data_IF_993249649506
#
_entry.id   IF_993249649506
#
_cell.length_a   1.000
_cell.length_b   1.000
_cell.length_c   1.000
_cell.angle_alpha   90.00
_cell.angle_beta   90.00
_cell.angle_gamma   90.00
#
_symmetry.space_group_name_H-M   'P 1'
#
loop_
_entity.id
_entity.type
_entity.pdbx_description
1 polymer ?
#
# COMPACT_ATOMS: atom_id res chain seq x y z
N UNK A 1 12.36 -0.73 -21.95
CA UNK A 1 12.88 -1.70 -20.84
C UNK A 1 12.28 -1.90 -19.55
N UNK A 2 11.18 -2.52 -19.32
CA UNK A 2 9.96 -2.69 -18.21
C UNK A 2 10.44 -3.02 -16.97
N UNK A 3 10.28 -2.44 -15.95
CA UNK A 3 11.17 -2.57 -14.55
C UNK A 3 9.96 -2.72 -13.63
N UNK A 4 10.16 -3.40 -12.20
CA UNK A 4 8.62 -3.36 -11.56
C UNK A 4 9.10 -2.83 -10.40
N UNK A 5 8.50 -2.24 -9.29
CA UNK A 5 8.98 -1.81 -8.39
C UNK A 5 7.80 -1.91 -7.67
N UNK A 6 8.38 -2.76 -6.30
CA UNK A 6 7.55 -3.57 -5.44
C UNK A 6 7.16 -2.19 -4.05
N UNK A 7 6.19 -2.67 -3.66
CA UNK A 7 5.85 -1.42 -2.57
C UNK A 7 4.54 -2.78 -1.41
N UNK A 8 5.99 -3.38 -0.79
CA UNK A 8 5.60 -4.29 0.57
C UNK A 8 5.31 -3.48 1.56
N UNK A 9 4.67 -4.06 2.89
CA UNK A 9 3.96 -3.97 4.10
C UNK A 9 5.58 -3.38 5.06
N UNK A 10 5.24 -2.54 5.74
CA UNK A 10 6.60 -2.35 6.26
C UNK A 10 6.73 -3.79 6.97
N UNK A 11 8.30 -4.39 7.42
CA UNK A 11 8.49 -5.22 8.01
C UNK A 11 8.23 -5.45 9.37
N UNK A 12 8.00 -4.13 9.94
CA UNK A 12 7.32 -3.91 11.51
C UNK A 12 6.05 -4.68 12.08
N UNK A 13 5.03 -4.17 10.98
CA UNK A 13 3.66 -4.19 10.75
C UNK A 13 4.11 -6.10 10.81
N UNK A 14 4.52 -6.53 10.17
CA UNK A 14 4.46 -8.29 10.09
C UNK A 14 4.70 -8.63 11.58
N UNK A 15 5.93 -7.89 11.86
CA UNK A 15 6.80 -8.58 13.04
C UNK A 15 5.97 -8.37 14.80
N UNK A 16 4.76 -7.26 14.69
CA UNK A 16 4.43 -7.14 15.31
C UNK A 16 2.97 -7.83 15.10
N UNK A 17 2.40 -8.37 14.12
CA UNK A 17 1.21 -9.09 13.99
C UNK A 17 1.56 -10.50 14.24
N UNK A 18 3.06 -10.83 13.73
CA UNK A 18 3.35 -12.47 14.67
C UNK A 18 3.45 -12.38 15.66
N UNK A 19 4.20 -11.60 16.15
CA UNK A 19 3.87 -11.63 17.63
C UNK A 19 2.88 -12.01 18.84
N UNK A 20 1.74 -10.58 18.03
CA UNK A 20 0.27 -10.80 18.23
C UNK A 20 -0.88 -12.35 18.24
N UNK A 21 -0.08 -13.03 17.25
CA UNK A 21 -0.45 -14.25 16.96
C UNK A 21 0.23 -15.53 17.62
N UNK A 22 1.66 -15.19 18.53
CA UNK A 22 2.31 -16.09 19.63
C UNK A 22 2.14 -15.53 20.57
N UNK A 23 1.07 -14.74 21.17
CA UNK A 23 0.93 -14.18 22.15
C UNK A 23 -0.36 -15.07 22.26
N UNK A 24 -1.03 -15.04 21.37
CA UNK A 24 -2.89 -15.80 21.60
C UNK A 24 -2.44 -16.97 21.66
N UNK A 25 -1.33 -17.88 20.60
CA UNK A 25 -1.09 -18.87 21.11
C UNK A 25 -0.89 -19.26 22.36
N UNK A 26 0.23 -19.01 22.65
CA UNK A 26 0.35 -18.85 24.33
C UNK A 26 -0.64 -18.83 25.31
N UNK A 27 -1.39 -17.94 24.81
CA UNK A 27 -2.74 -18.11 25.96
C UNK A 27 -3.49 -19.41 25.61
N UNK A 28 -3.87 -19.77 24.49
CA UNK A 28 -4.24 -21.17 24.25
C UNK A 28 -3.92 -21.90 24.64
N UNK A 29 -2.70 -22.41 24.95
CA UNK A 29 -1.88 -22.97 25.28
C UNK A 29 -1.97 -23.19 26.75
N UNK A 30 -1.88 -21.95 27.62
CA UNK A 30 -2.23 -22.01 29.18
C UNK A 30 -3.65 -22.35 29.34
N UNK A 31 -4.54 -21.74 28.88
CA UNK A 31 -5.69 -22.60 28.95
C UNK A 31 -6.25 -23.84 28.66
N UNK A 32 -5.94 -24.92 27.48
CA UNK A 32 -5.72 -25.56 27.66
C UNK A 32 -4.99 -26.91 28.97
N UNK A 33 -3.47 -25.96 29.52
CA UNK A 33 -3.04 -26.60 30.65
C UNK A 33 -3.72 -26.27 32.08
N UNK A 34 -4.60 -25.17 32.06
CA UNK A 34 -5.47 -24.65 33.50
C UNK A 34 -6.82 -25.70 33.29
N UNK A 35 -7.17 -26.36 32.37
CA UNK A 35 -8.56 -26.88 32.38
C UNK A 35 -9.25 -25.64 31.86
N UNK A 36 -9.40 -24.88 31.04
CA UNK A 36 -10.18 -23.70 30.53
C UNK A 36 -10.77 -23.99 29.41
N UNK A 37 -10.64 -25.42 29.28
CA UNK A 37 -11.21 -26.02 27.83
C UNK A 37 -11.64 -25.36 26.94
N UNK A 38 -12.86 -24.70 27.27
CA UNK A 38 -14.04 -24.04 26.41
C UNK A 38 -13.67 -22.12 26.02
N UNK A 39 -12.63 -21.96 27.22
CA UNK A 39 -12.00 -20.73 26.58
C UNK A 39 -10.73 -20.88 25.70
N UNK A 40 -10.08 -22.02 26.08
CA UNK A 40 -9.26 -22.40 24.53
C UNK A 40 -9.90 -22.24 23.25
N UNK A 41 -10.88 -23.22 23.54
CA UNK A 41 -11.51 -23.55 22.21
C UNK A 41 -12.03 -21.93 21.54
N UNK A 42 -12.75 -21.39 22.60
CA UNK A 42 -13.05 -20.18 21.88
C UNK A 42 -12.33 -19.20 21.24
N UNK A 43 -10.99 -18.90 21.79
CA UNK A 43 -9.61 -18.37 21.58
C UNK A 43 -9.44 -18.42 20.32
N UNK A 44 -9.37 -20.08 19.68
CA UNK A 44 -9.21 -20.92 18.49
C UNK A 44 -9.60 -20.63 17.20
N UNK A 45 -11.29 -21.00 17.92
CA UNK A 45 -12.12 -21.20 16.59
C UNK A 45 -12.74 -19.18 16.26
N UNK A 46 -11.91 -17.92 17.60
CA UNK A 46 -12.24 -16.84 16.65
C UNK A 46 -11.04 -16.78 16.23
N UNK A 47 -9.71 -16.24 17.03
CA UNK A 47 -8.53 -15.48 16.82
C UNK A 47 -7.68 -16.88 15.45
N UNK A 48 -8.07 -17.71 15.03
CA UNK A 48 -7.45 -18.48 13.91
C UNK A 48 -8.27 -18.01 12.85
N UNK A 49 -9.56 -18.05 12.18
CA UNK A 49 -10.02 -17.31 11.23
C UNK A 49 -9.28 -15.58 11.20
N UNK A 50 -9.47 -15.07 12.32
CA UNK A 50 -8.99 -13.62 12.40
C UNK A 50 -7.77 -13.60 11.50
N UNK A 51 -6.96 -14.03 12.39
CA UNK A 51 -5.20 -14.13 12.05
C UNK A 51 -5.46 -14.67 10.84
N UNK A 52 -5.88 -15.65 9.73
CA UNK A 52 -5.88 -16.01 8.51
C UNK A 52 -6.14 -14.70 7.59
N UNK A 53 -6.88 -14.23 7.95
CA UNK A 53 -7.77 -13.22 7.57
C UNK A 53 -6.80 -12.26 7.43
N UNK A 54 -6.22 -11.68 8.56
CA UNK A 54 -5.45 -10.26 8.60
C UNK A 54 -3.98 -10.92 7.80
N UNK A 55 -3.63 -11.72 7.97
CA UNK A 55 -2.70 -11.79 7.04
C UNK A 55 -2.65 -12.37 5.66
N UNK A 56 -3.87 -12.31 5.33
CA UNK A 56 -4.28 -12.47 3.95
C UNK A 56 -3.84 -10.32 3.35
N UNK A 57 -4.49 -9.71 4.07
CA UNK A 57 -4.88 -8.88 3.83
C UNK A 57 -3.12 -7.75 4.31
N UNK A 58 -2.16 -7.97 5.60
CA UNK A 58 -1.01 -7.37 5.22
C UNK A 58 0.07 -7.77 5.49
N UNK A 59 0.35 -9.19 4.16
CA UNK A 59 1.15 -9.95 3.85
C UNK A 59 0.90 -9.99 2.31
N UNK A 60 -0.21 -11.26 1.58
CA UNK A 60 -0.99 -11.55 0.84
C UNK A 60 -1.02 -10.11 -0.54
N UNK A 61 -2.07 -9.11 0.10
CA UNK A 61 -2.61 -8.40 -0.76
C UNK A 61 -1.45 -7.12 -0.99
N UNK A 62 -0.54 -6.66 -0.04
CA UNK A 62 0.57 -6.02 -0.57
C UNK A 62 1.84 -6.22 -1.35
N UNK A 63 1.84 -7.48 -1.25
CA UNK A 63 2.71 -8.30 -1.80
C UNK A 63 2.59 -7.95 -3.61
N UNK A 64 1.41 -8.47 -3.76
CA UNK A 64 1.10 -8.35 -4.96
C UNK A 64 1.21 -6.35 -5.63
N UNK A 65 1.33 -5.83 -4.82
CA UNK A 65 1.24 -4.30 -5.40
C UNK A 65 2.27 -4.19 -6.26
N UNK A 66 2.75 -3.46 -7.25
CA UNK A 66 3.62 -3.02 -7.82
C UNK A 66 3.02 -2.09 -8.84
N UNK A 67 4.03 -1.17 -9.14
CA UNK A 67 4.68 -0.15 -10.17
C UNK A 67 5.00 -0.77 -11.33
N UNK A 68 4.58 -0.60 -12.82
CA UNK A 68 5.80 -1.31 -13.61
C UNK A 68 5.96 0.05 -14.80
N UNK A 69 7.15 0.55 -14.34
CA UNK A 69 7.51 1.43 -15.52
C UNK A 69 7.94 0.64 -16.96
N UNK A 70 7.18 1.01 -17.79
CA UNK A 70 7.53 0.36 -19.30
C UNK A 70 7.89 2.01 -20.37
N UNK A 71 7.94 1.38 -21.39
CA UNK A 71 8.25 2.24 -22.86
C UNK A 71 6.83 3.39 -23.06
N UNK A 72 5.79 2.51 -23.02
CA UNK A 72 4.67 3.24 -23.23
C UNK A 72 3.94 4.00 -21.58
N UNK A 73 4.82 3.90 -21.10
CA UNK A 73 3.77 4.20 -19.65
C UNK A 73 3.77 3.60 -18.57
N UNK A 74 3.43 4.06 -17.23
CA UNK A 74 3.50 3.62 -16.04
C UNK A 74 1.92 2.43 -15.51
N UNK A 75 2.31 1.51 -15.37
CA UNK A 75 1.20 0.32 -15.13
C UNK A 75 1.27 -0.01 -13.43
N UNK A 76 0.31 0.40 -12.86
CA UNK A 76 -0.43 0.04 -11.62
C UNK A 76 -1.05 -0.46 -11.46
N UNK A 77 -0.83 -1.78 -10.67
CA UNK A 77 -1.19 -2.80 -9.56
C UNK A 77 -1.11 -3.05 -8.65
N UNK A 78 -2.65 -2.19 -7.80
CA UNK A 78 -2.65 -2.53 -6.05
C UNK A 78 -3.60 -2.78 -5.71
N UNK A 79 -4.51 -4.50 -6.26
CA UNK A 79 -5.37 -4.92 -6.29
C UNK A 79 -5.50 -5.29 -4.80
N UNK A 80 -6.97 -4.83 -4.22
CA UNK A 80 -8.10 -4.66 -4.44
C UNK A 80 -8.50 -2.79 -5.12
N UNK A 81 -8.10 -2.68 -4.38
CA UNK A 81 -7.87 -1.15 -3.90
C UNK A 81 -7.63 0.10 -5.43
N UNK A 82 -6.41 -0.40 -6.43
CA UNK A 82 -6.53 0.16 -7.29
C UNK A 82 -5.36 0.02 -8.18
N UNK A 83 -6.04 -0.14 -9.94
CA UNK A 83 -5.45 -0.59 -11.08
C UNK A 83 -5.38 0.55 -11.74
N UNK A 84 -4.40 1.20 -12.15
CA UNK A 84 -4.55 2.20 -13.71
C UNK A 84 -3.10 1.95 -14.30
N UNK A 85 -3.93 2.24 -15.64
CA UNK A 85 -2.70 2.68 -16.52
C UNK A 85 -2.31 4.05 -17.19
N UNK A 86 -0.75 4.36 -17.12
CA UNK A 86 -0.97 5.61 -17.10
C UNK A 86 -0.15 5.62 -18.29
N UNK A 87 -0.24 6.18 -19.34
CA UNK A 87 0.06 6.56 -20.83
C UNK A 87 1.14 7.73 -20.61
N UNK A 88 2.78 7.61 -21.07
CA UNK A 88 3.49 8.80 -21.07
C UNK A 88 2.54 10.37 -21.56
N UNK A 89 1.84 10.02 -22.58
CA UNK A 89 0.97 11.38 -23.34
C UNK A 89 0.03 11.67 -22.58
N UNK A 90 -0.14 11.48 -21.65
CA UNK A 90 -1.49 11.63 -20.46
C UNK A 90 -0.52 12.41 -19.54
N UNK A 91 0.61 12.55 -19.11
CA UNK A 91 1.68 12.88 -18.51
C UNK A 91 1.75 14.30 -18.42
N UNK A 92 1.03 15.39 -17.60
CA UNK A 92 1.23 16.90 -17.69
C UNK A 92 2.56 16.81 -16.63
N UNK A 93 2.92 16.60 -16.05
CA UNK A 93 3.72 17.27 -14.76
C UNK A 93 3.89 15.86 -13.61
N UNK A 94 5.55 15.65 -13.48
CA UNK A 94 5.90 14.73 -12.51
C UNK A 94 6.80 15.58 -11.25
N UNK A 95 6.35 15.38 -10.19
CA UNK A 95 7.47 16.26 -9.18
C UNK A 95 7.42 15.15 -8.03
N UNK A 96 8.25 15.74 -6.93
CA UNK A 96 8.41 14.96 -5.57
C UNK A 96 7.39 15.36 -4.96
N UNK A 97 6.36 14.86 -4.16
CA UNK A 97 5.31 15.54 -3.02
C UNK A 97 5.58 14.50 -1.61
N UNK A 98 4.94 15.11 -0.34
CA UNK A 98 5.11 14.45 0.84
C UNK A 98 4.00 14.45 1.30
N UNK A 99 3.27 13.44 1.55
CA UNK A 99 1.98 12.82 2.30
C UNK A 99 1.32 13.48 3.41
N UNK A 100 2.89 13.87 4.50
CA UNK A 100 2.84 14.64 5.40
C UNK A 100 2.94 16.26 5.40
N UNK A 101 3.59 17.01 5.06
CA UNK A 101 3.88 18.13 4.85
C UNK A 101 2.93 18.90 3.76
N UNK A 102 2.46 18.23 2.51
CA UNK A 102 1.98 19.07 1.86
C UNK A 102 0.45 19.27 1.63
N UNK A 103 -0.32 19.78 2.34
CA UNK A 103 -1.64 20.26 2.06
C UNK A 103 -2.15 20.25 1.24
N UNK A 104 -2.25 20.47 0.02
CA UNK A 104 -2.84 20.02 -1.35
C UNK A 104 -2.75 18.44 -1.48
N UNK A 105 -2.02 17.91 -1.04
CA UNK A 105 -1.96 15.94 -1.05
C UNK A 105 -2.88 15.81 0.32
N UNK A 106 -2.91 16.02 1.13
CA UNK A 106 -3.83 15.63 2.33
C UNK A 106 -5.28 14.90 1.81
N UNK A 107 -5.79 14.15 2.31
CA UNK A 107 -6.91 13.33 1.82
C UNK A 107 -8.31 13.98 2.41
N UNK A 108 -9.06 14.25 1.63
CA UNK A 108 -10.11 14.68 2.47
C UNK A 108 -11.27 13.82 2.18
N UNK A 109 -11.26 13.57 1.06
CA UNK A 109 -12.61 12.08 1.01
C UNK A 109 -12.24 11.11 0.64
N UNK A 110 -12.08 9.77 1.24
CA UNK A 110 -12.02 8.07 0.82
C UNK A 110 -12.77 7.61 0.31
N UNK A 111 -12.54 7.07 -0.81
CA UNK A 111 -13.65 6.31 -1.80
C UNK A 111 -13.24 5.18 -1.93
N UNK A 112 -12.49 4.24 -2.11
CA UNK A 112 -11.52 2.94 -1.98
C UNK A 112 -10.14 2.71 -1.75
N UNK A 113 -10.00 3.42 -0.39
CA UNK A 113 -8.99 3.50 0.07
C UNK A 113 -8.91 2.93 1.72
N UNK A 114 -7.21 2.04 1.19
CA UNK A 114 -7.15 1.51 2.60
C UNK A 114 -5.25 2.34 3.62
N UNK A 115 -5.75 2.57 4.01
CA UNK A 115 -4.18 2.99 4.67
C UNK A 115 -4.45 2.31 5.85
N UNK A 116 -2.51 1.84 6.48
CA UNK A 116 -2.64 1.05 7.69
C UNK A 116 -1.23 1.23 7.82
N UNK A 117 -0.44 1.86 9.10
CA UNK A 117 0.36 2.04 9.54
C UNK A 117 1.04 2.30 8.60
N UNK A 118 1.12 3.50 7.64
CA UNK A 118 2.19 4.15 6.58
C UNK A 118 1.76 3.39 5.08
N UNK A 119 1.23 2.00 5.18
CA UNK A 119 0.89 1.82 3.51
C UNK A 119 -0.27 2.48 3.26
N UNK A 120 -0.57 2.53 2.53
CA UNK A 120 -1.67 3.79 1.32
C UNK A 120 -1.82 2.89 0.54
N UNK A 121 -2.87 3.05 0.00
CA UNK A 121 -3.33 2.01 -1.06
C UNK A 121 -5.28 2.44 -1.71
N UNK A 122 -5.21 2.69 -2.53
CA UNK A 122 -6.20 3.23 -3.25
C UNK A 122 -6.95 4.52 -3.85
N UNK A 123 -8.20 4.83 -3.99
CA UNK A 123 -8.44 5.82 -4.33
C UNK A 123 -8.89 6.90 -3.36
N UNK A 124 -8.79 7.99 -3.61
CA UNK A 124 -9.02 9.18 -2.69
C UNK A 124 -9.37 10.85 -3.07
N UNK A 125 -10.17 11.32 -2.64
CA UNK A 125 -10.46 12.77 -3.18
C UNK A 125 -9.47 13.75 -2.16
N UNK A 126 -8.87 14.77 -2.75
CA UNK A 126 -7.80 15.19 -1.70
C UNK A 126 -8.52 16.44 -1.98
N UNK A 127 -7.99 17.58 -0.53
CA UNK A 127 -8.58 18.96 -0.39
C UNK A 127 -9.21 19.66 -1.21
N UNK A 128 -8.22 19.39 -2.26
CA UNK A 128 -8.61 20.25 -4.29
C UNK A 128 -9.40 20.27 -4.79
N UNK A 129 -10.41 19.01 -4.08
CA UNK A 129 -11.32 18.13 -5.01
C UNK A 129 -10.75 17.40 -6.15
N UNK A 130 -9.68 17.50 -6.36
CA UNK A 130 -8.90 16.06 -7.50
C UNK A 130 -9.62 14.87 -6.84
N UNK A 131 -9.43 13.77 -7.68
CA UNK A 131 -9.52 12.44 -7.69
C UNK A 131 -7.93 12.38 -7.09
N UNK A 132 -7.49 11.53 -6.25
CA UNK A 132 -5.73 10.96 -6.54
C UNK A 132 -5.85 9.61 -6.09
N UNK A 133 -4.91 8.60 -7.08
CA UNK A 133 -4.58 7.00 -6.90
C UNK A 133 -3.58 7.54 -6.24
N UNK A 134 -3.45 7.03 -4.92
CA UNK A 134 -2.38 6.83 -4.16
C UNK A 134 -2.00 5.50 -3.69
N UNK A 135 -0.88 4.95 -3.96
CA UNK A 135 -0.16 3.72 -3.78
C UNK A 135 1.42 3.77 -3.31
N UNK A 136 1.53 3.93 -1.60
CA UNK A 136 3.07 4.46 -1.20
C UNK A 136 3.06 3.56 0.19
N UNK A 137 4.20 3.07 0.37
CA UNK A 137 4.24 2.53 1.80
C UNK A 137 5.07 3.79 2.78
N UNK A 138 5.50 4.68 2.39
CA UNK A 138 6.09 5.37 2.83
C UNK A 138 5.49 7.16 2.57
N UNK A 139 6.03 8.34 3.10
CA UNK A 139 5.75 9.49 3.19
C UNK A 139 6.41 10.23 1.96
N UNK A 140 7.21 10.30 1.03
CA UNK A 140 7.69 10.61 0.35
C UNK A 140 7.44 9.87 -0.93
N UNK A 141 6.63 10.65 -1.82
CA UNK A 141 6.37 10.06 -3.36
C UNK A 141 6.38 11.10 -4.26
N UNK A 142 6.93 9.97 -5.70
CA UNK A 142 6.34 10.98 -6.77
C UNK A 142 4.84 10.96 -7.22
N UNK A 143 4.30 12.21 -7.33
CA UNK A 143 3.04 12.80 -8.10
C UNK A 143 3.38 12.13 -9.20
N UNK A 144 2.59 12.19 -10.11
CA UNK A 144 2.17 12.18 -11.34
C UNK A 144 1.16 12.49 -12.15
N UNK A 145 1.21 13.71 -12.29
CA UNK A 145 -0.01 14.55 -12.60
C UNK A 145 -0.97 14.50 -14.14
N UNK A 146 -1.92 13.72 -14.61
CA UNK A 146 -2.38 13.70 -15.24
C UNK A 146 -3.56 14.69 -15.65
N UNK A 147 -3.88 15.38 -16.75
CA UNK A 147 -5.31 16.15 -16.40
C UNK A 147 -6.35 15.84 -15.92
N UNK A 148 -6.99 14.32 -15.98
CA UNK A 148 -7.55 13.41 -14.91
C UNK A 148 -7.95 13.43 -13.86
N UNK A 149 -6.67 13.50 -13.28
CA UNK A 149 -5.69 12.90 -11.74
C UNK A 149 -4.92 13.01 -11.50
N UNK A 150 -4.40 13.05 -10.01
CA UNK A 150 -2.88 12.67 -9.57
C UNK A 150 -3.05 11.51 -9.20
N UNK A 151 -1.58 11.12 -9.84
CA UNK A 151 -1.30 9.48 -9.21
C UNK A 151 0.31 9.80 -8.10
N UNK A 152 -0.02 9.60 -7.03
CA UNK A 152 0.40 9.60 -5.64
C UNK A 152 1.42 8.12 -5.25
N UNK A 153 2.85 8.07 -5.96
CA UNK A 153 3.46 6.82 -6.21
C UNK A 153 4.70 6.89 -5.57
N UNK A 154 4.77 5.52 -4.22
CA UNK A 154 5.73 5.87 -2.95
C UNK A 154 5.89 4.27 -3.31
N UNK A 155 6.81 3.67 -3.97
CA UNK A 155 7.78 2.45 -3.76
C UNK A 155 8.90 1.87 -2.88
N UNK A 156 9.00 1.08 -2.61
CA UNK A 156 9.98 0.29 -1.97
C UNK A 156 11.62 1.49 -2.00
N UNK A 157 12.01 1.18 -3.49
CA UNK A 157 12.76 1.90 -4.22
C UNK A 157 12.37 3.14 -4.87
N UNK A 158 12.39 4.33 -4.14
CA UNK A 158 12.21 5.48 -4.74
C UNK A 158 13.42 6.46 -5.67
N UNK A 159 14.54 5.84 -5.27
CA UNK A 159 15.69 6.55 -5.86
C UNK A 159 15.78 5.82 -7.66
N UNK A 160 15.50 4.14 -7.51
CA UNK A 160 15.14 3.61 -9.12
C UNK A 160 14.12 4.17 -9.97
N UNK A 161 13.46 4.10 -8.62
CA UNK A 161 11.72 4.71 -9.76
C UNK A 161 12.03 6.07 -10.23
N UNK A 162 12.40 6.99 -9.55
CA UNK A 162 12.12 8.73 -9.92
C UNK A 162 13.59 8.55 -11.29
N UNK A 163 14.67 7.77 -10.85
CA UNK A 163 15.34 8.25 -12.32
C UNK A 163 15.06 7.51 -13.43
N UNK A 164 14.43 6.25 -13.17
CA UNK A 164 13.80 5.74 -14.14
C UNK A 164 12.32 6.22 -15.40
N UNK A 165 11.73 7.05 -14.56
CA UNK A 165 10.69 8.20 -14.25
C UNK A 165 11.58 9.63 -15.46
N UNK A 166 12.42 9.74 -14.49
CA UNK A 166 13.27 10.98 -15.49
C UNK A 166 13.66 11.07 -16.46
N UNK A 167 14.30 10.01 -16.62
CA UNK A 167 14.84 9.14 -18.18
C UNK A 167 14.08 9.02 -19.32
N UNK A 168 12.63 8.25 -18.88
CA UNK A 168 12.02 8.22 -20.06
C UNK A 168 11.32 9.16 -19.93
N UNK A 169 10.84 10.02 -18.86
CA UNK A 169 10.29 11.36 -19.19
C UNK A 169 11.20 12.86 -20.14
N UNK A 170 12.56 12.16 -20.04
CA UNK A 170 13.38 12.96 -20.89
C UNK A 170 13.32 12.91 -22.16
N UNK A 171 13.15 11.55 -22.82
CA UNK A 171 13.25 10.86 -24.19
C UNK A 171 11.83 11.34 -25.15
N UNK A 172 10.77 11.94 -24.05
CA UNK A 172 9.68 12.10 -25.01
C UNK A 172 9.72 13.95 -25.12
#
# INVERSE_FOLDING_TARGET
>A
MARIYKIPMSKVVLTIFLLFVAAIAAAVAWSFNSGLLWTGICLVAVAGPLAIFYWYMLYITPKRAAITVADEGILLAAPPFASAVIPWASVVKVFPANLKTDDDFKIGKTKKFMEFIGYRSGVAELKNKQEAVIVANRIDVLCIQTEERFYLLGPSDMEGFTKDVETIAKQL
#
